data_IF_415302109565
#
_entry.id   IF_415302109565
#
_cell.length_a   1.000
_cell.length_b   1.000
_cell.length_c   1.000
_cell.angle_alpha   90.00
_cell.angle_beta   90.00
_cell.angle_gamma   90.00
#
_symmetry.space_group_name_H-M   'P 1'
#
loop_
_entity.id
_entity.type
_entity.pdbx_description
1 polymer ?
#
# COMPACT_ATOMS: atom_id res chain seq x y z
N UNK A 1 -44.13 -60.46 -2.28
CA UNK A 1 -42.92 -59.80 -1.47
C UNK A 1 -41.81 -59.91 -1.31
N UNK A 2 -41.16 -59.79 -2.47
CA UNK A 2 -39.53 -59.71 -2.75
C UNK A 2 -38.62 -58.61 -3.55
N UNK A 3 -39.60 -57.45 -3.52
CA UNK A 3 -39.16 -56.44 -3.80
C UNK A 3 -38.69 -54.88 -2.91
N UNK A 4 -39.33 -55.45 -1.76
CA UNK A 4 -39.22 -54.45 -0.37
C UNK A 4 -37.83 -54.29 -0.10
N UNK A 5 -36.54 -55.08 0.13
CA UNK A 5 -35.56 -54.70 0.45
C UNK A 5 -34.80 -54.21 -0.83
N UNK A 6 -35.25 -54.25 -1.67
CA UNK A 6 -33.96 -53.48 -3.27
C UNK A 6 -34.11 -52.27 -3.13
N UNK A 7 -35.68 -51.52 -2.87
CA UNK A 7 -35.75 -49.96 -2.63
C UNK A 7 -35.15 -49.57 -1.34
N UNK A 8 -35.65 -50.12 -0.34
CA UNK A 8 -34.45 -49.60 0.87
C UNK A 8 -33.37 -49.03 0.86
N UNK A 9 -32.69 -50.29 0.18
CA UNK A 9 -31.40 -50.33 -0.44
C UNK A 9 -30.77 -48.88 -1.27
N UNK A 10 -31.46 -48.69 -2.12
CA UNK A 10 -31.27 -47.89 -3.10
C UNK A 10 -31.74 -46.42 -2.85
N UNK A 11 -32.65 -46.23 -1.56
CA UNK A 11 -32.83 -45.18 -0.92
C UNK A 11 -31.69 -44.81 0.43
N UNK A 12 -31.45 -45.67 0.51
CA UNK A 12 -30.13 -45.52 1.41
C UNK A 12 -29.17 -44.84 0.90
N UNK A 13 -28.79 -45.40 -0.51
CA UNK A 13 -27.53 -45.44 -1.46
C UNK A 13 -28.06 -43.27 -1.66
N UNK A 14 -29.08 -43.47 -1.89
CA UNK A 14 -29.80 -42.05 -2.32
C UNK A 14 -29.40 -40.87 -1.29
N UNK A 15 -29.64 -41.67 0.26
CA UNK A 15 -29.60 -40.41 1.28
C UNK A 15 -27.94 -40.29 1.65
N UNK A 16 -27.15 -41.04 1.21
CA UNK A 16 -25.45 -41.08 1.24
C UNK A 16 -25.11 -40.22 0.45
N UNK A 17 -25.58 -39.61 -0.56
CA UNK A 17 -24.92 -39.09 -1.71
C UNK A 17 -25.60 -37.34 -1.27
N UNK A 18 -26.25 -37.14 -0.57
CA UNK A 18 -26.83 -36.13 -0.30
C UNK A 18 -26.04 -35.28 1.03
N UNK A 19 -25.14 -35.90 1.58
CA UNK A 19 -24.10 -35.32 2.37
C UNK A 19 -23.54 -34.33 1.45
N UNK A 20 -24.08 -33.27 1.38
CA UNK A 20 -23.11 -31.75 1.23
C UNK A 20 -21.94 -31.42 1.71
N UNK A 21 -21.14 -32.39 1.46
CA UNK A 21 -19.71 -31.64 2.03
C UNK A 21 -20.05 -30.42 1.69
N UNK A 22 -19.90 -29.15 2.54
CA UNK A 22 -19.70 -28.09 2.18
C UNK A 22 -17.80 -28.34 1.62
N UNK A 23 -17.52 -27.93 0.77
CA UNK A 23 -16.38 -28.13 0.22
C UNK A 23 -15.64 -26.67 0.65
N UNK A 24 -14.97 -27.32 1.98
CA UNK A 24 -13.37 -26.44 2.27
C UNK A 24 -12.84 -25.98 1.32
N UNK A 25 -13.25 -24.56 0.42
CA UNK A 25 -12.33 -23.85 -0.05
C UNK A 25 -11.17 -24.40 0.25
N UNK A 26 -10.11 -24.91 -0.58
CA UNK A 26 -8.96 -24.72 -0.21
C UNK A 26 -8.56 -22.95 -0.22
N UNK A 27 -7.84 -22.65 1.09
CA UNK A 27 -7.41 -21.61 1.00
C UNK A 27 -6.97 -20.82 -0.06
N UNK A 28 -7.01 -19.74 -0.70
CA UNK A 28 -6.86 -19.10 -1.61
C UNK A 28 -6.01 -18.15 -1.79
N UNK A 29 -5.02 -18.05 -2.59
CA UNK A 29 -4.44 -17.10 -2.50
C UNK A 29 -5.14 -15.65 -2.95
N UNK A 30 -4.58 -14.46 -2.84
CA UNK A 30 -5.59 -13.10 -2.97
C UNK A 30 -4.67 -12.38 -4.20
N UNK A 31 -5.50 -12.65 -5.24
CA UNK A 31 -4.82 -12.60 -6.76
C UNK A 31 -4.89 -10.95 -6.90
N UNK A 32 -5.47 -9.70 -6.55
CA UNK A 32 -5.34 -8.92 -6.68
C UNK A 32 -4.41 -7.94 -7.37
N UNK A 33 -3.64 -7.78 -7.51
CA UNK A 33 -2.04 -7.41 -8.08
C UNK A 33 -1.07 -8.44 -8.41
N UNK A 34 -2.03 -9.40 -9.14
CA UNK A 34 -1.02 -9.94 -9.82
C UNK A 34 -0.62 -9.40 -11.42
N UNK A 35 -1.37 -8.95 -12.08
CA UNK A 35 -1.55 -8.18 -13.10
C UNK A 35 -0.07 -6.93 -12.93
N UNK A 36 0.43 -6.19 -11.74
CA UNK A 36 0.78 -5.36 -11.29
C UNK A 36 2.52 -6.19 -12.23
N UNK A 37 2.63 -7.60 -12.07
CA UNK A 37 3.92 -7.72 -12.83
C UNK A 37 3.84 -8.50 -14.18
N UNK A 38 4.47 -7.93 -15.45
CA UNK A 38 4.53 -8.69 -16.45
C UNK A 38 5.77 -10.10 -16.34
N UNK A 39 5.26 -11.14 -16.23
CA UNK A 39 6.28 -12.33 -16.30
C UNK A 39 6.59 -12.52 -17.15
N UNK A 40 6.93 -12.29 -18.45
CA UNK A 40 7.23 -12.76 -19.42
C UNK A 40 9.12 -12.09 -19.75
N UNK A 41 8.45 -10.54 -19.22
CA UNK A 41 9.84 -9.75 -19.15
C UNK A 41 11.37 -10.55 -17.86
N UNK A 42 12.28 -9.76 -17.85
CA UNK A 42 13.33 -9.85 -16.98
C UNK A 42 12.96 -9.38 -15.64
N UNK A 43 13.89 -9.74 -14.96
CA UNK A 43 13.39 -9.43 -13.24
C UNK A 43 14.40 -7.86 -13.35
N UNK A 44 13.79 -6.67 -12.57
CA UNK A 44 13.91 -5.56 -12.50
C UNK A 44 15.46 -5.17 -11.34
N UNK A 45 15.61 -4.33 -11.29
CA UNK A 45 17.12 -3.81 -10.68
C UNK A 45 16.85 -2.44 -9.21
N UNK A 46 17.49 -2.46 -9.22
CA UNK A 46 17.73 -1.44 -7.89
C UNK A 46 16.15 -1.41 -6.45
N UNK A 47 16.31 -0.53 -5.96
CA UNK A 47 15.48 -0.09 -4.53
C UNK A 47 14.06 -0.13 -4.94
N UNK A 48 12.89 -0.37 -4.21
CA UNK A 48 11.61 0.19 -4.82
C UNK A 48 11.63 1.46 -4.43
N UNK A 49 12.54 2.22 -3.32
CA UNK A 49 12.52 3.69 -3.44
C UNK A 49 13.34 4.65 -3.91
N UNK A 50 14.37 3.66 -4.36
CA UNK A 50 15.05 4.85 -5.53
C UNK A 50 14.02 4.99 -6.60
N UNK A 51 14.42 6.12 -6.82
CA UNK A 51 13.96 7.15 -8.20
C UNK A 51 15.07 7.50 -9.29
N UNK A 52 15.47 7.04 -10.45
CA UNK A 52 16.24 7.43 -11.49
C UNK A 52 15.85 8.82 -12.09
N UNK A 53 16.75 9.60 -12.16
CA UNK A 53 15.91 10.87 -13.02
C UNK A 53 16.70 11.50 -14.00
N UNK A 54 15.87 11.59 -15.01
CA UNK A 54 17.08 11.68 -16.23
C UNK A 54 16.31 13.10 -16.53
N UNK A 55 17.12 13.83 -16.66
CA UNK A 55 16.88 15.88 -17.35
C UNK A 55 17.82 16.30 -17.87
N UNK A 56 17.74 17.35 -18.57
CA UNK A 56 19.24 18.15 -19.39
C UNK A 56 19.79 19.27 -17.93
N UNK A 57 20.77 19.52 -18.14
CA UNK A 57 22.07 20.12 -17.10
C UNK A 57 20.89 21.09 -16.73
N UNK A 58 20.43 21.85 -17.48
CA UNK A 58 19.62 23.40 -17.50
C UNK A 58 18.19 23.55 -16.91
N UNK A 59 17.91 21.84 -17.00
CA UNK A 59 16.22 21.74 -16.60
C UNK A 59 16.67 21.18 -15.04
N UNK A 60 17.72 20.71 -14.67
CA UNK A 60 18.11 20.10 -13.27
C UNK A 60 18.38 21.20 -12.32
N UNK A 61 19.05 22.37 -12.94
CA UNK A 61 19.58 23.27 -12.37
C UNK A 61 18.30 24.16 -11.95
N UNK A 62 17.26 24.12 -12.63
CA UNK A 62 16.02 25.18 -12.82
C UNK A 62 14.92 24.14 -11.51
N UNK A 63 14.56 22.80 -11.49
CA UNK A 63 14.18 22.10 -11.28
C UNK A 63 14.32 20.97 -9.89
N UNK A 64 15.55 21.07 -9.65
CA UNK A 64 16.67 19.86 -8.42
C UNK A 64 15.62 20.06 -7.23
N UNK A 65 15.52 21.61 -6.88
CA UNK A 65 14.86 21.81 -5.61
C UNK A 65 13.25 21.18 -5.25
N UNK A 66 12.59 21.36 -6.71
CA UNK A 66 10.85 21.08 -6.90
C UNK A 66 10.97 19.69 -6.86
N UNK A 67 11.58 18.83 -7.59
CA UNK A 67 11.70 17.74 -7.72
C UNK A 67 12.31 16.73 -6.03
N UNK A 68 12.81 17.32 -6.01
CA UNK A 68 13.16 16.67 -4.33
C UNK A 68 12.23 16.93 -3.77
N UNK A 69 11.88 18.28 -2.77
CA UNK A 69 10.51 18.76 -2.25
C UNK A 69 9.66 17.09 -2.42
N UNK A 70 9.36 17.37 -4.01
CA UNK A 70 8.09 16.46 -4.68
C UNK A 70 8.31 15.29 -4.10
N UNK A 71 9.32 14.49 -4.27
CA UNK A 71 9.44 13.31 -4.22
C UNK A 71 10.07 12.66 -3.27
N UNK A 72 11.04 13.32 -2.64
CA UNK A 72 11.91 12.97 -1.06
C UNK A 72 11.14 13.32 0.07
N UNK A 73 9.77 12.93 0.08
CA UNK A 73 8.95 13.57 0.45
C UNK A 73 8.71 12.68 2.05
N UNK A 74 8.88 13.54 3.69
CA UNK A 74 9.28 12.50 4.67
C UNK A 74 7.69 12.27 5.82
N UNK A 75 7.88 11.69 6.36
CA UNK A 75 6.82 11.37 7.42
C UNK A 75 7.28 11.21 8.54
N UNK A 76 6.68 11.53 9.54
CA UNK A 76 7.43 11.70 11.09
C UNK A 76 6.47 10.05 11.23
N UNK A 77 7.32 9.36 12.02
CA UNK A 77 7.34 8.59 12.99
C UNK A 77 7.48 8.47 14.08
N UNK A 78 8.49 7.12 14.08
CA UNK A 78 9.78 7.09 15.31
C UNK A 78 10.45 8.24 15.11
N UNK A 79 11.31 8.50 13.64
CA UNK A 79 12.04 9.34 13.30
C UNK A 79 11.94 9.28 11.93
N UNK A 80 12.41 10.91 11.12
CA UNK A 80 11.75 11.15 9.77
C UNK A 80 12.12 10.01 8.99
N UNK A 81 11.35 9.44 7.94
CA UNK A 81 11.51 8.04 7.12
C UNK A 81 11.23 8.95 5.56
N UNK A 82 12.10 8.88 4.45
CA UNK A 82 11.41 9.35 3.41
C UNK A 82 10.83 8.72 2.49
N UNK A 83 9.74 8.75 2.20
CA UNK A 83 9.23 7.63 0.89
C UNK A 83 9.95 7.41 -0.40
N UNK A 84 10.49 8.22 -0.61
CA UNK A 84 12.33 7.49 -2.02
C UNK A 84 13.21 8.74 -1.99
N UNK A 85 13.98 8.27 -2.65
CA UNK A 85 15.39 8.90 -2.85
C UNK A 85 15.57 8.91 -4.53
N UNK A 86 16.19 10.48 -4.49
CA UNK A 86 16.05 10.46 -5.88
C UNK A 86 17.50 10.62 -6.41
N UNK A 87 17.89 9.78 -7.26
CA UNK A 87 19.30 9.80 -8.34
C UNK A 87 18.80 10.42 -9.30
N UNK A 88 19.53 11.79 -9.42
CA UNK A 88 20.04 12.47 -10.93
C UNK A 88 21.32 11.36 -11.59
N UNK A 89 20.41 11.04 -12.77
CA UNK A 89 21.33 10.30 -13.53
C UNK A 89 21.98 11.09 -14.65
N UNK A 90 23.20 10.40 -15.39
CA UNK A 90 23.65 10.94 -17.19
C UNK A 90 23.00 10.58 -17.86
N UNK A 91 22.61 10.82 -18.85
CA UNK A 91 22.06 10.26 -20.05
C UNK A 91 22.77 8.73 -20.58
N UNK A 92 24.07 9.05 -20.83
CA UNK A 92 25.27 7.92 -20.83
C UNK A 92 24.97 6.65 -20.10
N UNK A 93 24.23 6.97 -18.38
CA UNK A 93 24.39 5.81 -17.61
C UNK A 93 22.76 5.01 -18.12
N UNK A 94 22.00 5.28 -19.21
CA UNK A 94 20.67 5.17 -19.59
C UNK A 94 20.48 4.08 -19.87
N UNK A 95 21.50 3.45 -20.41
CA UNK A 95 21.43 1.81 -20.92
C UNK A 95 21.24 0.81 -19.99
N UNK A 96 22.15 0.97 -19.08
CA UNK A 96 22.11 0.42 -18.11
C UNK A 96 20.74 0.33 -17.16
N UNK A 97 20.65 1.32 -16.87
CA UNK A 97 19.40 1.76 -15.48
C UNK A 97 17.58 1.92 -16.47
N UNK A 98 17.43 1.33 -17.56
CA UNK A 98 16.19 0.91 -18.41
C UNK A 98 15.94 -0.05 -17.83
N UNK A 99 16.96 -1.00 -17.03
CA UNK A 99 16.63 -2.53 -16.70
C UNK A 99 15.99 -1.65 -14.63
N UNK A 100 15.69 -0.85 -14.23
CA UNK A 100 15.39 -0.23 -13.10
C UNK A 100 14.32 0.15 -12.51
N UNK A 101 13.76 -0.22 -11.43
CA UNK A 101 12.34 -0.47 -11.28
C UNK A 101 11.38 1.27 -11.62
N UNK A 102 12.30 2.43 -11.36
CA UNK A 102 11.15 3.76 -10.95
C UNK A 102 12.27 4.75 -12.15
N UNK A 103 11.96 5.04 -13.12
CA UNK A 103 12.66 5.68 -13.92
C UNK A 103 11.50 7.18 -14.21
N UNK A 104 12.27 8.46 -13.88
CA UNK A 104 11.79 9.51 -14.38
C UNK A 104 12.20 10.35 -15.38
N UNK A 105 11.81 10.55 -16.51
CA UNK A 105 11.91 11.50 -17.39
C UNK A 105 11.71 13.21 -18.03
N UNK A 106 12.76 13.47 -17.67
CA UNK A 106 11.81 15.34 -17.51
C UNK A 106 13.15 15.60 -18.93
N UNK A 107 11.59 16.93 -19.69
CA UNK A 107 12.19 17.06 -20.82
C UNK A 107 11.33 17.89 -21.53
N UNK A 108 11.88 18.65 -22.70
CA UNK A 108 11.05 19.37 -23.52
C UNK A 108 10.95 18.96 -25.06
N UNK A 109 9.91 19.43 -25.67
CA UNK A 109 10.11 19.16 -27.29
C UNK A 109 11.12 20.11 -28.18
N UNK A 110 10.94 21.24 -27.81
CA UNK A 110 12.12 22.50 -28.57
C UNK A 110 13.60 22.80 -27.88
N UNK A 111 13.76 21.60 -26.89
CA UNK A 111 15.23 22.00 -26.37
C UNK A 111 15.78 20.94 -26.82
N UNK A 112 17.66 21.00 -27.19
CA UNK A 112 18.48 20.39 -27.63
C UNK A 112 19.03 19.64 -27.00
N UNK A 113 18.83 19.58 -25.49
CA UNK A 113 19.28 18.59 -24.40
C UNK A 113 19.23 16.84 -24.92
N UNK A 114 20.18 16.08 -24.89
CA UNK A 114 19.98 14.79 -25.04
C UNK A 114 19.46 14.12 -24.14
N UNK A 115 18.60 14.04 -22.76
CA UNK A 115 17.22 14.03 -22.56
C UNK A 115 15.88 14.20 -23.43
N UNK A 116 15.90 15.23 -23.75
CA UNK A 116 14.80 16.19 -24.48
C UNK A 116 14.63 15.13 -25.88
N UNK A 117 16.11 15.45 -26.56
CA UNK A 117 15.81 14.78 -27.50
C UNK A 117 15.71 12.95 -27.61
N UNK A 118 16.40 12.52 -26.87
CA UNK A 118 15.49 11.17 -26.57
C UNK A 118 13.92 11.12 -26.29
N UNK A 119 13.35 11.41 -25.58
CA UNK A 119 12.15 11.71 -25.50
C UNK A 119 11.15 12.26 -27.28
N UNK A 120 11.83 13.07 -27.67
CA UNK A 120 11.24 13.20 -28.86
C UNK A 120 10.99 12.28 -30.05
N UNK A 121 12.24 11.16 -29.94
CA UNK A 121 12.53 10.35 -30.73
C UNK A 121 11.48 8.63 -30.48
N UNK A 122 11.24 8.96 -28.74
CA UNK A 122 10.48 8.02 -28.02
C UNK A 122 8.98 8.32 -28.44
N UNK A 123 8.66 9.60 -28.45
CA UNK A 123 7.64 9.59 -29.02
C UNK A 123 7.19 9.80 -30.41
N UNK A 124 5.68 8.83 -30.52
CA UNK A 124 5.04 9.29 -31.90
C UNK A 124 4.42 10.47 -32.12
N UNK A 125 4.36 10.60 -33.77
CA UNK A 125 3.90 11.88 -33.70
C UNK A 125 3.01 12.53 -33.18
N UNK A 126 1.75 11.80 -33.33
CA UNK A 126 0.23 11.74 -32.23
C UNK A 126 0.73 12.42 -31.35
N UNK A 127 1.26 11.91 -30.41
CA UNK A 127 1.78 12.15 -28.67
C UNK A 127 2.73 13.19 -28.90
N UNK A 128 3.76 13.51 -29.68
CA UNK A 128 4.15 14.61 -29.97
C UNK A 128 2.93 16.06 -30.26
N UNK A 129 2.14 16.55 -31.28
CA UNK A 129 1.30 16.29 -31.34
C UNK A 129 0.25 17.25 -30.38
N UNK A 130 0.10 16.23 -29.43
CA UNK A 130 0.00 16.28 -27.92
C UNK A 130 0.38 17.29 -27.06
N UNK A 131 1.09 17.19 -27.15
CA UNK A 131 2.20 18.08 -26.23
C UNK A 131 2.20 19.30 -26.60
N UNK A 132 2.32 19.78 -27.91
CA UNK A 132 2.32 20.89 -28.89
C UNK A 132 1.42 21.59 -28.34
N UNK A 133 -0.31 21.01 -28.53
CA UNK A 133 -1.52 21.57 -28.22
C UNK A 133 -1.36 21.90 -26.51
N UNK A 134 -1.36 20.71 -25.88
CA UNK A 134 -1.19 21.48 -24.31
C UNK A 134 -0.74 21.88 -23.36
N UNK A 135 0.68 22.17 -24.61
CA UNK A 135 1.64 22.56 -23.93
C UNK A 135 2.72 21.97 -22.59
N UNK A 136 1.91 20.34 -22.35
CA UNK A 136 3.05 19.84 -21.69
C UNK A 136 2.02 18.41 -21.65
N UNK A 137 2.49 17.52 -21.05
CA UNK A 137 2.06 16.21 -20.94
C UNK A 137 2.54 15.26 -19.55
N UNK A 138 2.17 14.33 -19.33
CA UNK A 138 2.91 13.50 -18.56
C UNK A 138 2.42 12.18 -19.27
N UNK A 139 3.24 11.44 -19.42
CA UNK A 139 3.25 10.12 -19.48
C UNK A 139 3.47 9.27 -18.82
N UNK A 140 3.07 7.66 -18.74
CA UNK A 140 3.34 6.28 -18.01
C UNK A 140 3.84 5.41 -18.79
N UNK A 141 4.51 4.74 -18.49
CA UNK A 141 4.69 3.17 -18.80
C UNK A 141 5.29 1.82 -18.05
N UNK A 142 4.16 1.09 -18.08
CA UNK A 142 4.47 0.06 -16.92
C UNK A 142 4.98 -1.35 -18.08
N UNK A 143 6.18 -1.94 -17.00
CA UNK A 143 6.49 -3.02 -17.21
C UNK A 143 7.38 -3.02 -18.77
N UNK A 144 7.81 -1.73 -19.16
CA UNK A 144 8.16 -1.82 -20.95
C UNK A 144 9.61 -2.56 -20.85
N UNK A 145 10.51 -2.88 -20.07
CA UNK A 145 11.47 -3.31 -20.68
C UNK A 145 12.09 -4.40 -19.94
N UNK A 146 11.28 -4.40 -18.00
CA UNK A 146 11.63 -5.25 -17.06
C UNK A 146 10.55 -5.37 -16.71
N UNK A 147 9.96 -6.66 -15.96
CA UNK A 147 8.90 -6.87 -15.38
C UNK A 147 8.93 -5.56 -13.73
N UNK A 148 7.29 -5.19 -13.21
CA UNK A 148 7.57 -4.36 -11.80
C UNK A 148 8.27 -2.92 -12.13
N UNK A 149 8.46 -2.46 -13.62
CA UNK A 149 9.09 -1.28 -13.84
C UNK A 149 7.97 -0.04 -14.19
N UNK A 150 8.36 1.17 -13.80
CA UNK A 150 7.32 2.11 -14.14
C UNK A 150 8.99 3.15 -14.57
N UNK A 151 7.59 3.56 -15.44
CA UNK A 151 8.66 4.92 -16.45
C UNK A 151 7.85 5.84 -16.73
N UNK A 152 8.38 7.37 -15.79
CA UNK A 152 7.46 8.29 -15.69
C UNK A 152 8.33 9.47 -16.73
N UNK A 153 7.49 10.14 -17.67
CA UNK A 153 8.23 10.99 -18.35
C UNK A 153 7.05 12.34 -18.45
N UNK A 154 8.24 13.11 -18.16
CA UNK A 154 7.14 14.74 -18.12
C UNK A 154 7.88 15.28 -19.17
N UNK A 155 6.88 15.89 -20.04
CA UNK A 155 7.19 16.30 -21.29
C UNK A 155 6.69 17.57 -21.43
N UNK A 156 7.56 18.90 -21.46
CA UNK A 156 6.79 20.03 -21.78
C UNK A 156 7.51 20.50 -23.23
N UNK A 157 6.59 21.92 -23.57
CA UNK A 157 6.65 22.10 -24.67
C UNK A 157 8.46 22.93 -25.07
N UNK A 158 8.53 23.92 -23.69
CA UNK A 158 9.71 24.07 -23.47
C UNK A 158 10.09 24.34 -22.15
N UNK A 159 10.75 25.38 -21.60
CA UNK A 159 11.54 24.99 -20.19
C UNK A 159 10.89 25.62 -19.06
N UNK A 160 9.69 26.86 -19.59
CA UNK A 160 8.79 27.05 -19.03
C UNK A 160 7.48 26.81 -18.35
N UNK A 161 7.05 26.06 -19.51
CA UNK A 161 6.26 25.08 -19.84
C UNK A 161 6.18 23.86 -18.84
N UNK A 162 7.17 23.69 -19.02
CA UNK A 162 7.84 22.22 -18.39
C UNK A 162 7.69 22.33 -16.52
N UNK A 163 8.45 23.52 -16.25
CA UNK A 163 8.53 23.72 -14.89
C UNK A 163 7.19 24.06 -14.16
N UNK A 164 6.12 24.68 -15.04
CA UNK A 164 4.86 24.98 -14.41
C UNK A 164 4.09 23.57 -14.10
N UNK A 165 4.20 22.66 -15.37
CA UNK A 165 3.15 21.32 -15.72
C UNK A 165 4.14 20.43 -14.89
N UNK A 166 5.45 20.50 -13.90
CA UNK A 166 6.37 19.69 -13.08
C UNK A 166 5.38 20.44 -11.50
N UNK A 167 5.04 21.17 -11.38
CA UNK A 167 5.12 22.40 -10.17
C UNK A 167 3.65 21.88 -9.80
N UNK A 168 3.05 22.10 -11.16
CA UNK A 168 1.30 21.45 -10.56
C UNK A 168 0.81 20.39 -10.89
N UNK A 169 1.89 19.40 -10.96
CA UNK A 169 1.66 17.61 -11.47
C UNK A 169 2.58 17.20 -10.00
N UNK A 170 3.12 17.86 -9.14
CA UNK A 170 4.03 17.46 -8.61
C UNK A 170 3.69 16.06 -7.54
N UNK A 171 2.03 16.16 -6.88
CA UNK A 171 1.31 15.55 -6.05
C UNK A 171 1.11 13.96 -7.19
N UNK A 172 0.51 14.59 -8.57
CA UNK A 172 0.42 13.17 -9.86
C UNK A 172 1.65 12.09 -9.71
N UNK A 173 2.43 12.79 -9.70
CA UNK A 173 3.54 12.27 -10.00
C UNK A 173 4.23 11.43 -8.58
N UNK A 174 4.39 12.41 -7.89
CA UNK A 174 4.97 11.09 -6.68
C UNK A 174 3.42 10.28 -6.38
N UNK A 175 2.33 10.30 -6.36
CA UNK A 175 1.48 9.30 -6.57
C UNK A 175 1.43 7.75 -6.80
N UNK A 176 1.68 8.26 -8.83
CA UNK A 176 2.55 7.15 -9.18
C UNK A 176 3.66 6.34 -9.14
N UNK A 177 3.92 7.02 -8.66
CA UNK A 177 5.60 6.03 -7.77
C UNK A 177 5.01 5.21 -6.42
N UNK A 178 4.27 5.78 -5.91
CA UNK A 178 3.91 5.45 -4.11
C UNK A 178 2.72 4.45 -4.35
N UNK A 179 1.29 4.32 -5.62
CA UNK A 179 1.15 3.24 -6.08
C UNK A 179 1.21 2.26 -6.22
N UNK A 180 2.85 2.46 -7.27
CA UNK A 180 3.72 1.34 -7.73
C UNK A 180 4.01 0.54 -6.44
N UNK A 181 5.17 1.52 -5.80
CA UNK A 181 5.59 0.61 -4.46
C UNK A 181 4.78 0.26 -3.37
N UNK A 182 3.47 0.62 -3.28
CA UNK A 182 2.30 0.45 -2.59
C UNK A 182 2.43 -1.52 -3.13
N UNK A 183 1.94 -1.17 -4.69
CA UNK A 183 1.42 -2.61 -4.95
C UNK A 183 2.58 -3.45 -4.94
N UNK A 184 3.61 -2.91 -5.32
CA UNK A 184 5.05 -3.86 -4.77
C UNK A 184 4.85 -5.06 -3.84
N UNK A 185 4.85 -3.81 -2.55
CA UNK A 185 4.45 -4.78 -1.18
C UNK A 185 3.33 -5.77 -1.04
N UNK A 186 2.25 -4.97 -1.28
CA UNK A 186 1.58 -6.11 -1.81
C UNK A 186 1.33 -7.25 -2.33
N UNK A 187 1.95 -7.17 -3.40
CA UNK A 187 2.29 -8.47 -4.51
C UNK A 187 2.91 -9.27 -3.61
N UNK A 188 4.17 -8.85 -3.19
CA UNK A 188 5.16 -9.92 -2.15
C UNK A 188 4.33 -10.43 -1.43
N UNK A 189 3.28 -9.54 -0.12
CA UNK A 189 2.58 -10.00 0.60
C UNK A 189 2.03 -11.27 0.48
N UNK A 190 0.96 -11.05 -0.33
CA UNK A 190 0.36 -12.03 -1.23
C UNK A 190 0.60 -13.21 -2.26
N UNK A 191 1.95 -13.60 -2.17
CA UNK A 191 2.66 -14.81 -2.50
C UNK A 191 2.19 -16.01 -1.75
N UNK A 192 1.36 -15.71 -0.73
CA UNK A 192 0.90 -16.97 -0.09
C UNK A 192 -0.96 -16.87 -0.01
N UNK A 193 -0.90 -18.30 0.62
CA UNK A 193 -2.40 -18.02 1.00
C UNK A 193 -2.89 -16.67 2.10
N UNK A 194 -4.32 -16.48 2.02
CA UNK A 194 -5.34 -15.90 3.08
C UNK A 194 -5.43 -16.94 3.81
N UNK A 195 -6.25 -16.36 5.16
CA UNK A 195 -6.75 -17.13 5.96
C UNK A 195 -8.44 -17.02 5.74
N UNK A 196 -9.00 -18.24 5.90
CA UNK A 196 -9.93 -18.65 5.40
C UNK A 196 -10.99 -17.85 5.45
N UNK A 197 -11.78 -17.81 4.56
CA UNK A 197 -12.92 -16.62 5.23
C UNK A 197 -14.15 -16.61 6.02
N UNK A 198 -14.81 -17.89 6.28
CA UNK A 198 -15.49 -18.35 7.33
C UNK A 198 -14.88 -17.75 8.46
N UNK A 199 -13.39 -17.33 8.87
CA UNK A 199 -13.04 -17.22 10.35
C UNK A 199 -14.16 -15.48 10.41
N UNK A 200 -13.94 -14.52 9.39
CA UNK A 200 -14.72 -13.56 9.12
C UNK A 200 -16.59 -13.56 9.91
N UNK A 201 -16.87 -15.13 9.35
CA UNK A 201 -18.50 -14.90 9.93
C UNK A 201 -18.88 -14.34 10.61
N UNK A 202 -18.59 -14.49 12.27
CA UNK A 202 -19.16 -13.59 13.17
C UNK A 202 -18.83 -12.36 13.54
N UNK A 203 -18.09 -11.99 12.60
CA UNK A 203 -17.96 -10.06 12.51
C UNK A 203 -18.50 -9.49 11.55
N UNK A 204 -18.98 -7.94 12.18
CA UNK A 204 -19.41 -7.38 10.98
C UNK A 204 -18.38 -6.89 9.68
N UNK A 205 -17.38 -7.34 9.42
CA UNK A 205 -16.29 -6.95 8.61
C UNK A 205 -15.85 -8.54 8.21
N UNK A 206 -14.67 -8.12 6.89
CA UNK A 206 -13.78 -8.93 6.71
C UNK A 206 -12.22 -8.60 5.86
N UNK A 207 -11.42 -8.91 5.88
CA UNK A 207 -10.48 -8.60 5.73
C UNK A 207 -9.41 -10.15 5.20
N UNK A 208 -8.42 -9.47 4.19
CA UNK A 208 -7.53 -10.66 3.24
C UNK A 208 -6.07 -10.86 3.97
N UNK A 209 -6.05 -11.66 5.34
CA UNK A 209 -4.80 -11.42 6.01
C UNK A 209 -4.70 -12.97 5.37
N UNK A 210 -3.10 -12.68 5.43
CA UNK A 210 -1.69 -13.37 4.86
C UNK A 210 -2.22 -14.57 5.89
N UNK A 211 -2.37 -15.76 5.36
CA UNK A 211 -2.11 -17.09 6.69
C UNK A 211 -0.87 -17.37 7.25
N UNK A 212 0.37 -16.20 6.86
CA UNK A 212 1.58 -16.08 8.03
C UNK A 212 0.99 -15.45 9.12
N UNK A 213 0.08 -14.83 8.88
CA UNK A 213 -0.26 -14.31 10.38
C UNK A 213 -1.36 -14.64 11.14
N UNK A 214 -0.92 -14.80 13.01
CA UNK A 214 -1.21 -15.33 13.97
C UNK A 214 -2.37 -14.88 14.74
N UNK A 215 -3.40 -15.50 15.09
CA UNK A 215 -4.45 -14.62 15.74
C UNK A 215 -3.84 -14.28 16.95
N UNK A 216 -3.52 -12.70 17.11
CA UNK A 216 -2.97 -12.57 18.67
C UNK A 216 -4.39 -12.04 19.53
N UNK A 217 -5.03 -11.40 19.72
CA UNK A 217 -6.29 -11.42 20.66
C UNK A 217 -8.12 -11.51 19.67
N UNK A 218 -8.48 -11.95 20.42
CA UNK A 218 -10.17 -11.87 19.75
C UNK A 218 -10.85 -11.78 21.08
N UNK A 219 -10.85 -10.69 21.53
CA UNK A 219 -12.00 -9.85 22.10
C UNK A 219 -13.27 -9.33 22.27
N UNK A 220 -14.33 -10.12 22.33
CA UNK A 220 -15.83 -10.62 21.69
C UNK A 220 -16.32 -9.11 22.49
N UNK A 221 -16.16 -9.25 23.52
CA UNK A 221 -16.53 -8.14 24.54
C UNK A 221 -15.90 -6.97 24.39
N UNK A 222 -15.23 -6.45 24.18
CA UNK A 222 -14.39 -4.99 23.66
C UNK A 222 -14.42 -5.09 22.06
N UNK A 223 -15.59 -5.98 21.19
CA UNK A 223 -15.44 -5.70 19.74
C UNK A 223 -13.92 -5.72 18.89
N UNK A 224 -13.19 -6.21 19.49
CA UNK A 224 -11.34 -6.26 19.07
C UNK A 224 -11.11 -7.18 18.58
N UNK A 225 -10.67 -7.50 17.35
CA UNK A 225 -9.87 -8.38 16.75
C UNK A 225 -8.42 -8.16 16.21
N UNK A 226 -7.18 -8.99 16.37
CA UNK A 226 -5.66 -8.40 15.95
C UNK A 226 -5.28 -9.47 15.90
N UNK A 227 -4.01 -9.28 14.71
CA UNK A 227 -3.59 -10.70 13.79
C UNK A 227 -2.06 -10.09 13.91
N UNK A 228 -1.25 -10.58 14.41
CA UNK A 228 0.34 -10.60 14.53
C UNK A 228 0.58 -11.73 13.45
N UNK A 229 2.14 -11.19 12.80
CA UNK A 229 2.92 -11.23 11.91
C UNK A 229 4.16 -11.42 12.75
N UNK A 230 5.02 -12.65 13.24
CA UNK A 230 6.37 -12.61 13.74
C UNK A 230 7.10 -13.52 13.07
N UNK A 231 8.18 -13.21 12.62
CA UNK A 231 9.42 -14.21 11.93
C UNK A 231 9.84 -15.75 13.25
N UNK A 232 9.88 -16.36 12.62
CA UNK A 232 10.16 -17.61 13.77
C UNK A 232 11.41 -17.28 14.30
N UNK A 233 12.44 -16.92 13.17
CA UNK A 233 13.65 -16.59 13.69
C UNK A 233 13.86 -15.38 13.88
N UNK A 234 14.15 -14.87 15.19
CA UNK A 234 13.98 -13.15 15.24
C UNK A 234 15.93 -12.86 15.55
N UNK A 235 16.37 -12.40 14.95
CA UNK A 235 17.52 -11.65 14.22
C UNK A 235 17.64 -10.52 14.83
N UNK A 236 16.40 -9.85 14.66
CA UNK A 236 16.14 -7.66 14.62
C UNK A 236 16.03 -8.10 13.48
N UNK A 237 16.02 -8.77 12.35
CA UNK A 237 15.75 -8.48 11.14
C UNK A 237 14.32 -8.20 10.45
N UNK A 238 13.75 -8.68 11.46
CA UNK A 238 12.54 -9.15 10.66
C UNK A 238 11.22 -7.99 11.77
N UNK A 239 10.90 -7.49 10.63
CA UNK A 239 9.23 -6.87 11.71
C UNK A 239 8.43 -7.52 12.19
N UNK A 240 8.21 -7.39 13.50
CA UNK A 240 6.68 -7.83 14.33
C UNK A 240 5.48 -6.86 13.42
N UNK A 241 4.57 -7.13 13.01
CA UNK A 241 3.53 -6.77 11.99
C UNK A 241 2.28 -6.61 12.78
N UNK A 242 1.28 -6.05 13.55
CA UNK A 242 0.39 -5.94 13.94
C UNK A 242 -0.94 -5.19 13.22
N UNK A 243 -2.01 -6.13 12.76
CA UNK A 243 -3.25 -5.22 12.30
C UNK A 243 -4.16 -5.94 12.90
N UNK A 244 -5.08 -5.01 13.57
CA UNK A 244 -6.13 -4.79 14.45
C UNK A 244 -7.48 -4.14 13.92
N UNK A 245 -8.76 -4.69 14.75
CA UNK A 245 -9.80 -4.05 13.98
C UNK A 245 -10.59 -3.61 15.03
N UNK A 246 -10.92 -2.44 15.66
CA UNK A 246 -12.10 -2.21 16.99
C UNK A 246 -13.06 -2.03 16.18
N UNK A 247 -14.64 -1.83 16.68
CA UNK A 247 -15.71 -1.36 15.70
C UNK A 247 -16.81 -1.08 17.00
N UNK A 248 -17.42 -0.20 17.00
CA UNK A 248 -18.45 -0.09 17.92
C UNK A 248 -19.47 0.71 17.26
N UNK A 249 -21.04 0.11 17.69
CA UNK A 249 -22.51 1.31 17.35
C UNK A 249 -22.08 2.47 17.75
N UNK A 250 -22.31 4.06 16.90
CA UNK A 250 -21.89 5.73 17.21
C UNK A 250 -22.94 6.03 15.48
N UNK A 251 -23.44 7.27 16.27
CA UNK A 251 -23.87 7.97 15.65
C UNK A 251 -22.36 8.87 14.61
N UNK A 252 -22.69 9.27 13.24
CA UNK A 252 -21.86 9.80 12.42
C UNK A 252 -20.84 11.24 12.94
N UNK A 253 -21.05 11.90 13.58
CA UNK A 253 -21.10 13.25 14.45
C UNK A 253 -20.44 12.77 14.91
N UNK A 254 -20.29 11.66 15.94
CA UNK A 254 -19.59 11.73 16.83
C UNK A 254 -17.93 11.03 16.48
N UNK A 255 -18.01 10.48 15.51
CA UNK A 255 -16.30 10.35 14.90
C UNK A 255 -15.58 11.78 14.49
N UNK A 256 -14.49 12.04 15.50
CA UNK A 256 -13.84 12.76 15.14
C UNK A 256 -12.18 12.33 15.22
N UNK A 257 -11.68 13.74 15.42
CA UNK A 257 -9.81 12.96 15.62
C UNK A 257 -9.85 13.01 17.31
N UNK A 258 -10.54 13.40 18.16
CA UNK A 258 -10.18 13.05 19.58
C UNK A 258 -11.04 11.62 19.53
N UNK A 259 -11.80 11.29 19.59
CA UNK A 259 -12.23 10.00 19.30
C UNK A 259 -11.52 8.76 19.10
N UNK A 260 -10.61 9.02 18.12
CA UNK A 260 -9.80 8.11 16.92
C UNK A 260 -8.70 7.91 18.00
N UNK A 261 -8.06 9.28 18.48
CA UNK A 261 -6.85 9.64 19.55
C UNK A 261 -7.05 8.41 20.87
N UNK A 262 -8.74 8.87 21.26
CA UNK A 262 -8.91 8.28 22.69
C UNK A 262 -8.98 6.96 22.80
N UNK A 263 -9.53 6.79 21.27
CA UNK A 263 -9.86 4.96 21.02
C UNK A 263 -8.48 3.93 20.98
N UNK A 264 -7.41 4.98 20.12
CA UNK A 264 -5.83 3.77 20.19
C UNK A 264 -5.37 3.89 21.60
N UNK A 265 -5.39 5.37 22.23
CA UNK A 265 -5.54 5.12 23.63
C UNK A 265 -5.15 4.20 24.25
N UNK A 266 -6.73 3.78 24.30
CA UNK A 266 -7.26 3.41 25.03
C UNK A 266 -6.92 1.49 24.93
N UNK A 267 -7.50 1.27 23.11
CA UNK A 267 -6.51 -0.27 22.77
C UNK A 267 -5.50 -0.47 23.05
N UNK A 268 -4.32 0.53 22.71
CA UNK A 268 -2.66 0.32 22.94
C UNK A 268 -2.97 -0.20 24.44
N UNK A 269 -3.23 0.10 25.26
CA UNK A 269 -3.25 0.53 26.94
C UNK A 269 -3.34 -1.09 27.16
N UNK A 270 -5.14 -1.45 26.96
CA UNK A 270 -5.50 -2.31 27.25
C UNK A 270 -5.33 -3.76 26.43
N UNK A 271 -5.00 -3.59 25.52
CA UNK A 271 -4.42 -5.07 24.42
C UNK A 271 -3.04 -4.64 24.30
N UNK A 272 -2.50 -4.28 24.36
CA UNK A 272 -1.00 -4.06 24.09
C UNK A 272 -0.09 -4.03 25.38
N UNK A 273 -0.49 -3.17 26.29
CA UNK A 273 0.64 -2.14 27.36
C UNK A 273 1.06 -1.31 26.54
N UNK A 274 0.87 -0.57 26.16
CA UNK A 274 1.11 0.34 25.10
C UNK A 274 0.74 1.71 25.21
N UNK A 275 1.77 2.53 25.01
CA UNK A 275 0.93 4.55 25.19
C UNK A 275 1.57 5.03 23.99
N UNK A 276 1.23 6.15 23.77
CA UNK A 276 1.38 6.77 22.24
C UNK A 276 2.24 8.13 22.94
N UNK A 277 3.34 8.02 22.04
CA UNK A 277 3.86 9.45 22.17
C UNK A 277 3.36 10.49 21.51
N UNK A 278 2.65 11.38 22.24
CA UNK A 278 2.10 12.81 21.64
C UNK A 278 3.10 13.25 21.01
N UNK A 279 4.25 13.71 21.20
CA UNK A 279 4.93 14.54 20.40
C UNK A 279 4.96 14.12 18.95
N UNK A 280 5.01 13.25 18.48
CA UNK A 280 4.74 12.00 17.06
C UNK A 280 3.69 12.58 17.08
N UNK A 281 2.33 12.15 17.22
CA UNK A 281 1.36 12.18 16.65
C UNK A 281 0.65 13.14 15.70
N UNK A 282 0.14 12.85 14.43
CA UNK A 282 -0.08 13.68 13.89
C UNK A 282 -1.70 12.90 12.96
N UNK A 283 -2.79 13.63 12.96
CA UNK A 283 -4.06 13.27 12.62
C UNK A 283 -4.21 14.06 10.80
N UNK A 284 -4.90 13.54 10.18
CA UNK A 284 -5.34 14.08 8.61
C UNK A 284 -6.87 13.42 8.49
N UNK A 285 -7.65 14.23 7.82
CA UNK A 285 -8.84 13.88 6.91
C UNK A 285 -8.04 12.54 5.67
N UNK A 286 -8.83 11.71 5.84
CA UNK A 286 -7.65 10.38 5.29
C UNK A 286 -9.31 9.69 4.31
N UNK A 287 -8.88 9.37 3.50
CA UNK A 287 -9.85 8.14 2.88
C UNK A 287 -9.54 6.62 2.60
N UNK A 288 -10.23 6.07 3.45
CA UNK A 288 -9.70 4.27 3.88
C UNK A 288 -10.74 3.71 3.26
N UNK A 289 -10.00 2.25 2.34
CA UNK A 289 -11.00 1.11 1.92
C UNK A 289 -12.17 1.84 1.24
N UNK A 290 -12.14 2.94 1.18
CA UNK A 290 -13.27 3.89 0.09
C UNK A 290 -14.23 4.45 1.12
N UNK A 291 -13.89 4.92 2.60
CA UNK A 291 -15.00 5.62 3.81
C UNK A 291 -13.74 6.60 4.05
N UNK A 292 -14.79 8.03 3.74
CA UNK A 292 -14.16 9.15 4.35
C UNK A 292 -14.38 9.20 5.76
N UNK A 293 -12.50 9.67 5.98
CA UNK A 293 -12.46 9.70 7.70
C UNK A 293 -11.32 9.81 8.11
N UNK A 294 -10.66 9.54 8.99
CA UNK A 294 -8.91 9.80 9.58
C UNK A 294 -8.54 9.06 9.92
N UNK A 295 -7.15 9.48 9.38
CA UNK A 295 -5.54 9.07 9.86
C UNK A 295 -4.76 9.65 10.93
N UNK A 296 -4.57 8.89 11.68
CA UNK A 296 -3.42 8.61 12.91
C UNK A 296 -2.08 8.19 12.70
N UNK A 297 -1.03 8.96 12.53
CA UNK A 297 0.12 8.08 12.92
C UNK A 297 1.18 8.63 13.33
N UNK A 298 2.28 7.93 14.18
CA UNK A 298 2.90 8.40 14.95
C UNK A 298 3.84 6.84 15.87
N UNK A 299 4.52 7.43 16.59
CA UNK A 299 4.97 6.43 17.84
C UNK A 299 4.07 5.79 18.80
N UNK A 300 4.46 4.53 19.07
CA UNK A 300 3.81 3.67 20.05
C UNK A 300 5.48 3.34 21.10
N UNK A 301 5.12 3.20 22.38
CA UNK A 301 6.62 2.88 23.54
C UNK A 301 5.43 2.24 25.10
N UNK A 302 6.32 1.05 24.81
CA UNK A 302 6.13 0.13 26.10
C UNK A 302 7.29 -0.41 27.27
N UNK A 303 6.83 0.52 28.13
CA UNK A 303 7.97 0.76 29.01
C UNK A 303 8.55 -0.29 29.89
N UNK A 304 7.42 -1.20 30.03
CA UNK A 304 7.81 -2.43 30.56
C UNK A 304 8.61 -3.58 29.85
N UNK A 305 7.98 -3.67 28.71
CA UNK A 305 8.75 -4.52 27.74
C UNK A 305 10.34 -3.54 26.94
N UNK A 306 10.46 -2.48 27.52
CA UNK A 306 11.66 -1.67 26.79
C UNK A 306 11.37 -1.42 25.26
N UNK A 307 10.37 -1.81 24.52
CA UNK A 307 9.88 -1.70 23.28
C UNK A 307 9.06 -0.64 22.61
N UNK A 308 9.37 -0.09 21.49
CA UNK A 308 8.27 1.10 20.50
C UNK A 308 8.26 0.84 18.94
N UNK A 309 7.66 1.61 18.33
CA UNK A 309 7.84 1.18 17.41
C UNK A 309 6.79 2.37 16.65
N UNK A 310 6.41 2.67 15.26
CA UNK A 310 5.56 3.16 14.80
C UNK A 310 4.07 2.15 14.82
N UNK A 311 3.17 3.15 13.87
CA UNK A 311 1.55 2.91 13.56
C UNK A 311 0.85 4.22 13.25
N UNK A 312 -0.14 3.42 12.65
CA UNK A 312 -0.97 4.04 11.81
C UNK A 312 -2.48 3.34 11.83
N UNK A 313 -3.49 4.45 12.71
CA UNK A 313 -4.52 3.99 12.79
C UNK A 313 -5.62 4.30 11.88
N UNK A 314 -6.55 4.08 11.10
CA UNK A 314 -7.80 4.50 10.14
C UNK A 314 -9.02 4.38 11.22
N UNK A 315 -9.27 5.89 11.23
CA UNK A 315 -11.07 5.63 11.87
C UNK A 315 -11.82 6.15 10.55
N UNK A 316 -13.51 5.43 10.79
CA UNK A 316 -14.44 6.11 9.47
C UNK A 316 -15.64 5.12 10.13
N UNK A 317 -16.80 5.88 9.59
CA UNK A 317 -17.88 5.35 9.97
C UNK A 317 -18.61 5.01 8.51
N UNK A 318 -19.49 3.61 8.70
CA UNK A 318 -20.17 3.16 8.22
C UNK A 318 -22.26 3.39 8.40
N UNK A 319 -22.44 3.97 7.31
CA UNK A 319 -23.75 4.24 7.33
C UNK A 319 -24.91 2.82 7.43
N UNK A 320 -24.36 1.66 7.02
CA UNK A 320 -25.41 0.61 7.10
C UNK A 320 -25.85 -0.33 8.14
N UNK A 321 -24.33 -0.28 9.24
CA UNK A 321 -23.88 -1.38 9.56
C UNK A 321 -24.11 0.17 11.64
N UNK A 322 -23.98 1.36 10.79
CA UNK A 322 -23.96 2.64 12.24
C UNK A 322 -23.43 2.17 12.99
N UNK A 323 -22.09 1.92 12.35
CA UNK A 323 -20.99 1.98 13.59
C UNK A 323 -19.88 2.77 12.66
N UNK A 324 -19.00 3.01 14.14
CA UNK A 324 -17.38 3.11 13.59
C UNK A 324 -16.09 1.99 13.78
N UNK A 325 -15.43 2.28 12.75
CA UNK A 325 -14.30 1.36 12.67
C UNK A 325 -12.95 1.91 12.96
N UNK A 326 -11.75 1.35 14.37
CA UNK A 326 -10.63 1.92 13.96
C UNK A 326 -9.49 0.30 13.21
N UNK A 327 -9.59 0.77 12.41
CA UNK A 327 -8.29 0.11 12.14
C UNK A 327 -6.70 0.11 11.82
N UNK A 328 -6.07 -0.38 12.60
CA UNK A 328 -4.55 0.23 13.43
C UNK A 328 -3.44 -0.71 13.28
N UNK A 329 -3.01 -0.84 12.13
CA UNK A 329 -1.47 -0.91 11.81
C UNK A 329 -0.36 -0.43 12.52
N UNK A 330 0.61 -1.76 13.60
CA UNK A 330 1.64 -1.49 14.13
C UNK A 330 2.69 -2.27 13.83
N UNK A 331 3.98 -1.51 13.93
CA UNK A 331 5.10 -2.67 13.78
C UNK A 331 6.17 -2.27 14.98
N UNK A 332 6.40 -3.24 15.35
CA UNK A 332 8.06 -3.17 15.88
C UNK A 332 9.14 -3.50 15.21
N UNK A 333 10.13 -2.67 14.96
CA UNK A 333 11.32 -3.11 14.12
C UNK A 333 12.20 -1.86 14.57
N UNK A 334 12.75 -2.39 15.35
CA UNK A 334 13.94 -1.81 16.01
C UNK A 334 14.91 -1.73 14.81
N UNK A 335 15.59 -2.41 14.02
CA UNK A 335 17.09 -1.90 12.85
C UNK A 335 16.55 -1.69 11.67
N UNK A 336 15.16 -1.45 11.15
CA UNK A 336 14.93 -1.13 9.68
C UNK A 336 13.48 0.33 9.76
N UNK A 337 14.00 0.31 8.44
CA UNK A 337 12.59 1.46 8.35
C UNK A 337 11.28 0.92 8.21
N UNK A 338 10.84 2.26 9.33
CA UNK A 338 8.68 1.44 9.63
C UNK A 338 8.18 1.75 8.57
N UNK A 339 8.46 2.70 7.82
CA UNK A 339 7.53 3.20 6.45
C UNK A 339 7.13 2.22 5.26
N UNK A 340 8.39 1.67 5.00
CA UNK A 340 7.75 0.38 4.36
C UNK A 340 7.16 -0.54 4.41
N UNK A 341 6.92 -0.94 6.15
CA UNK A 341 6.02 -1.90 6.73
C UNK A 341 4.94 -1.15 7.19
N UNK A 342 4.66 -0.18 7.50
CA UNK A 342 3.45 0.27 7.34
C UNK A 342 2.79 0.22 5.80
N UNK A 343 2.87 1.01 5.17
CA UNK A 343 2.86 1.05 3.82
C UNK A 343 2.27 -0.60 3.41
N UNK A 344 3.07 -1.46 3.90
CA UNK A 344 2.56 -3.13 3.54
C UNK A 344 1.56 -3.60 4.47
N UNK A 345 1.55 -3.10 6.02
CA UNK A 345 0.30 -3.22 6.71
C UNK A 345 -1.04 -2.67 5.87
N UNK A 346 -1.14 -1.25 5.65
CA UNK A 346 -1.44 -0.50 4.64
C UNK A 346 -2.52 -0.89 3.93
N UNK A 347 -1.64 -1.71 2.91
CA UNK A 347 -2.14 -2.69 1.46
C UNK A 347 -3.32 -3.65 2.29
N UNK A 348 -2.59 -4.41 3.36
CA UNK A 348 -3.58 -5.47 4.02
C UNK A 348 -4.81 -5.15 4.96
N UNK A 349 -4.50 -3.70 5.55
CA UNK A 349 -6.39 -3.12 6.38
C UNK A 349 -6.69 -2.58 5.18
N UNK A 350 -6.52 -2.09 3.45
CA UNK A 350 -7.34 -1.67 2.90
C UNK A 350 -8.13 -3.04 2.04
N UNK A 351 -7.99 -4.08 1.95
CA UNK A 351 -8.86 -5.00 2.20
C UNK A 351 -9.78 -5.48 2.86
N UNK A 352 -10.04 -4.50 4.05
CA UNK A 352 -11.23 -4.64 5.09
C UNK A 352 -12.34 -4.23 4.02
N UNK A 353 -13.54 -5.01 3.97
CA UNK A 353 -15.18 -4.97 3.75
C UNK A 353 -15.91 -5.06 4.86
N UNK A 354 -16.69 -4.19 4.89
CA UNK A 354 -17.94 -3.83 6.02
C UNK A 354 -19.24 -4.93 5.55
N UNK A 355 -20.00 -5.42 5.83
CA UNK A 355 -20.68 -6.57 5.65
C UNK A 355 -22.60 -5.85 5.65
#
# INVERSE_FOLDING_TARGET
MKHLPRIILILLTVLLFTSCRKSHESPTRYTAFDDLFDHSKPIAFGEDEDIYVFCGQQIRSELEPVILASLEREVALVYNEKYFNVIFSDINEMERLMRFKNLLFIGTIEEGDPVSRYLQKALDPKLQARVKQSTGEIFQNKNRFVKDQLIVQVIGLDNERLADLFTLSANRIFDLFLDRYTKRLAYQTYQMQIIEQDFFEPYPFSLKIPNNYRLYANDKNNRFLSFLYRARIQNGKHPDKFISVYYEPMEQNVLDEKWLIDTRTHIGKVQFGDSLNVETLRTESFKFAGYQGFRLSGAWINPEKFAGGAFQSYAFWDEKTRQAYLVDTMTFFPEGGKLPVLMELFMVASTLKVK
#
